data_IF_720157774129
#
_entry.id   IF_720157774129
#
_cell.length_a   1.000
_cell.length_b   1.000
_cell.length_c   1.000
_cell.angle_alpha   90.00
_cell.angle_beta   90.00
_cell.angle_gamma   90.00
#
_symmetry.space_group_name_H-M   'P 1'
#
loop_
_entity.id
_entity.type
_entity.pdbx_description
1 polymer ?
#
# COMPACT_ATOMS: atom_id res chain seq x y z
N UNK A 1 -35.81 -5.45 58.19
CA UNK A 1 -35.57 -6.76 57.29
C UNK A 1 -35.11 -5.79 55.57
N UNK A 2 -34.18 -6.16 55.09
CA UNK A 2 -33.43 -5.73 53.71
C UNK A 2 -34.65 -6.52 52.46
N UNK A 3 -34.01 -6.00 51.60
CA UNK A 3 -33.12 -4.81 50.62
C UNK A 3 -33.41 -4.09 49.43
N UNK A 4 -32.60 -3.29 48.90
CA UNK A 4 -32.60 -2.44 47.77
C UNK A 4 -33.09 -3.66 46.55
N UNK A 5 -33.64 -3.01 45.69
CA UNK A 5 -32.80 -3.25 43.44
C UNK A 5 -32.44 -4.46 43.07
N UNK A 6 -32.44 -4.72 41.85
CA UNK A 6 -32.29 -3.93 40.55
C UNK A 6 -33.14 -4.46 39.03
N UNK A 7 -33.78 -3.39 38.39
CA UNK A 7 -33.31 -3.38 36.99
C UNK A 7 -33.36 -4.39 36.32
N UNK A 8 -34.53 -4.21 35.40
CA UNK A 8 -34.12 -4.51 33.66
C UNK A 8 -32.89 -4.72 32.66
N UNK A 9 -32.10 -5.36 32.56
CA UNK A 9 -30.96 -5.40 32.04
C UNK A 9 -31.30 -5.20 30.79
N UNK A 10 -31.82 -4.59 30.13
CA UNK A 10 -31.61 -4.81 28.25
C UNK A 10 -30.32 -5.38 27.55
N UNK A 11 -30.41 -6.51 27.37
CA UNK A 11 -29.63 -7.82 26.61
C UNK A 11 -28.99 -6.47 25.24
N UNK A 12 -27.91 -5.80 25.77
CA UNK A 12 -26.86 -6.04 24.57
C UNK A 12 -27.40 -6.92 23.69
N UNK A 13 -27.01 -6.74 21.92
CA UNK A 13 -26.64 -7.99 21.62
C UNK A 13 -24.95 -7.83 21.41
N UNK A 14 -24.69 -8.80 21.96
CA UNK A 14 -23.42 -9.75 22.07
C UNK A 14 -22.79 -9.29 20.66
N UNK A 15 -22.16 -8.41 20.49
CA UNK A 15 -21.19 -8.40 19.05
C UNK A 15 -19.57 -9.42 19.64
N UNK A 16 -20.30 -10.67 19.27
CA UNK A 16 -18.58 -11.48 19.32
C UNK A 16 -17.86 -11.06 18.20
N UNK A 17 -17.02 -9.99 18.63
CA UNK A 17 -15.57 -9.53 17.89
C UNK A 17 -15.07 -10.65 17.67
N UNK A 18 -14.65 -11.83 16.28
CA UNK A 18 -14.46 -12.89 16.60
C UNK A 18 -12.65 -12.21 16.68
N UNK A 19 -11.99 -12.59 17.67
CA UNK A 19 -10.59 -12.24 17.37
C UNK A 19 -9.94 -12.05 16.47
N UNK A 20 -9.11 -10.27 16.16
CA UNK A 20 -8.00 -10.08 15.24
C UNK A 20 -7.78 -11.21 14.82
N UNK A 21 -7.69 -11.63 13.17
CA UNK A 21 -6.60 -13.13 13.15
C UNK A 21 -5.43 -12.98 12.84
N UNK A 22 -5.17 -13.91 14.01
CA UNK A 22 -3.64 -13.81 14.11
C UNK A 22 -2.66 -13.91 13.61
N UNK A 23 -2.15 -13.14 13.18
CA UNK A 23 -1.07 -12.73 11.84
C UNK A 23 -0.29 -11.87 11.98
N UNK A 24 0.59 -11.77 11.18
CA UNK A 24 1.88 -10.41 11.39
C UNK A 24 1.23 -9.53 10.40
N UNK A 25 1.51 -8.34 10.01
CA UNK A 25 1.37 -7.20 9.06
C UNK A 25 2.87 -7.12 8.51
N UNK A 26 2.90 -7.59 6.92
CA UNK A 26 3.79 -6.57 5.79
C UNK A 26 3.44 -5.74 5.38
N UNK A 27 4.41 -4.93 5.18
CA UNK A 27 4.35 -3.69 4.57
C UNK A 27 5.59 -3.66 3.67
N UNK A 28 5.20 -3.81 2.52
CA UNK A 28 5.94 -3.62 0.71
C UNK A 28 6.52 -2.33 0.18
N UNK A 29 7.17 -1.87 0.62
CA UNK A 29 7.88 -0.31 -0.05
C UNK A 29 8.78 -0.21 -1.11
N UNK A 30 7.99 0.05 -2.38
CA UNK A 30 8.69 0.12 -3.60
C UNK A 30 10.11 1.42 -3.10
N UNK A 31 11.37 0.86 -3.58
CA UNK A 31 12.56 1.55 -3.58
C UNK A 31 12.34 2.67 -4.87
N UNK A 32 11.58 2.86 -5.78
CA UNK A 32 11.25 3.41 -6.44
C UNK A 32 10.78 5.04 -6.30
N UNK A 33 9.99 5.10 -5.13
CA UNK A 33 9.21 5.79 -4.44
C UNK A 33 10.05 6.83 -3.58
N UNK A 34 9.97 8.57 -4.31
CA UNK A 34 11.07 9.30 -3.05
C UNK A 34 10.34 9.44 -1.95
N UNK A 35 11.68 9.74 -1.16
CA UNK A 35 11.01 9.55 0.45
C UNK A 35 10.68 7.95 1.18
N UNK A 36 11.01 7.01 0.39
CA UNK A 36 10.57 5.38 0.66
C UNK A 36 11.44 5.23 2.14
N UNK A 37 12.67 5.45 1.76
CA UNK A 37 13.53 5.32 3.14
C UNK A 37 13.02 6.10 4.35
N UNK A 38 12.53 6.99 5.08
CA UNK A 38 11.64 7.89 5.33
C UNK A 38 10.44 7.21 5.94
N UNK A 39 9.82 6.97 4.90
CA UNK A 39 8.81 6.27 5.22
C UNK A 39 8.77 4.76 6.01
N UNK A 40 9.71 4.14 5.66
CA UNK A 40 10.32 2.82 6.23
C UNK A 40 10.34 2.75 7.41
N UNK A 41 11.12 3.97 8.07
CA UNK A 41 11.47 4.32 9.42
C UNK A 41 10.44 4.54 10.06
N UNK A 42 9.00 5.18 9.48
CA UNK A 42 7.83 5.46 10.39
C UNK A 42 6.98 4.56 10.68
N UNK A 43 7.00 3.66 10.11
CA UNK A 43 6.19 1.93 10.46
C UNK A 43 6.45 1.75 11.62
N UNK A 44 5.21 1.83 12.28
CA UNK A 44 5.27 1.80 14.14
C UNK A 44 4.60 0.28 14.13
N UNK A 45 4.69 -0.29 15.43
CA UNK A 45 4.57 -1.65 15.78
C UNK A 45 5.07 -3.15 15.00
N UNK A 46 5.24 -3.82 15.94
CA UNK A 46 6.00 -5.44 15.27
C UNK A 46 5.64 -5.22 13.93
N UNK A 47 6.38 -4.79 12.94
CA UNK A 47 5.54 -4.78 11.09
C UNK A 47 7.15 -5.24 10.21
N UNK A 48 7.09 -6.69 9.65
CA UNK A 48 7.71 -6.37 8.89
C UNK A 48 7.87 -5.62 8.07
N UNK A 49 9.34 -5.43 7.63
CA UNK A 49 8.83 -4.22 5.71
C UNK A 49 9.72 -4.94 5.27
N UNK A 50 9.30 -4.91 3.69
CA UNK A 50 9.74 -5.18 2.92
C UNK A 50 10.83 -4.73 1.83
N UNK A 51 11.87 -3.93 1.89
CA UNK A 51 11.91 -2.64 0.46
C UNK A 51 12.53 -3.65 -0.67
N UNK A 52 11.05 -3.31 -1.64
CA UNK A 52 11.32 -3.90 -3.17
C UNK A 52 12.33 -2.87 -3.84
N UNK A 53 13.28 -3.56 -4.73
CA UNK A 53 14.12 -2.84 -5.41
C UNK A 53 13.55 -3.31 -6.73
N UNK A 54 13.98 -2.06 -7.90
CA UNK A 54 13.28 -1.43 -8.90
C UNK A 54 13.81 -2.85 -9.98
N UNK A 55 14.76 -3.73 -9.70
CA UNK A 55 15.57 -4.69 -10.37
C UNK A 55 15.08 -6.40 -10.00
N UNK A 56 14.44 -6.66 -9.08
CA UNK A 56 13.91 -7.62 -8.80
C UNK A 56 12.42 -8.37 -9.25
N UNK A 57 12.27 -8.96 -9.33
CA UNK A 57 10.44 -9.45 -9.58
C UNK A 57 10.24 -9.60 -8.23
N UNK A 58 9.25 -8.34 -8.13
CA UNK A 58 8.53 -8.67 -6.75
C UNK A 58 7.53 -9.14 -6.44
N UNK A 59 6.84 -9.74 -7.34
CA UNK A 59 6.06 -11.12 -6.66
C UNK A 59 6.53 -12.10 -6.17
N UNK A 60 7.84 -12.55 -6.87
CA UNK A 60 8.29 -13.54 -6.47
C UNK A 60 8.93 -13.04 -4.92
N UNK A 61 9.46 -11.77 -4.95
CA UNK A 61 10.00 -11.57 -3.60
C UNK A 61 9.16 -11.97 -2.59
N UNK A 62 7.92 -10.73 -2.69
CA UNK A 62 7.04 -10.90 -1.59
C UNK A 62 6.47 -12.59 -1.60
N UNK A 63 6.65 -13.09 -2.28
CA UNK A 63 6.40 -14.91 -1.81
C UNK A 63 7.46 -15.16 -1.03
N UNK A 64 8.30 -14.68 -1.22
CA UNK A 64 9.39 -15.02 -0.41
C UNK A 64 9.57 -14.55 1.08
N UNK A 65 9.33 -13.29 1.00
CA UNK A 65 8.57 -12.98 2.77
C UNK A 65 7.88 -13.42 3.32
N UNK A 66 6.56 -13.58 2.54
CA UNK A 66 5.23 -14.20 2.82
C UNK A 66 5.69 -16.19 3.63
N UNK A 67 6.55 -16.25 2.42
CA UNK A 67 7.12 -18.17 2.82
C UNK A 67 7.99 -18.00 4.38
N UNK A 68 8.87 -16.68 4.73
CA UNK A 68 9.52 -16.80 5.64
C UNK A 68 8.99 -16.08 7.04
N UNK A 69 7.77 -15.74 6.66
CA UNK A 69 6.97 -14.99 7.86
C UNK A 69 5.98 -16.09 8.34
N UNK A 70 5.26 -16.04 9.83
CA UNK A 70 3.90 -16.46 9.89
C UNK A 70 2.64 -15.87 9.20
N UNK A 71 1.52 -16.37 9.67
CA UNK A 71 0.44 -16.22 8.85
C UNK A 71 0.57 -14.81 8.54
N UNK A 72 0.03 -14.07 7.43
CA UNK A 72 0.23 -12.81 7.52
C UNK A 72 -1.35 -12.54 7.27
N UNK A 73 -1.71 -11.73 8.15
CA UNK A 73 -3.24 -11.19 8.03
C UNK A 73 -3.38 -9.32 7.31
N UNK A 74 -1.97 -8.91 7.26
CA UNK A 74 -2.00 -7.26 6.53
C UNK A 74 -1.25 -7.36 5.40
N UNK A 75 -1.04 -7.24 4.23
CA UNK A 75 -0.29 -6.81 3.43
C UNK A 75 -0.62 -5.64 2.59
N UNK A 76 0.40 -4.50 3.29
CA UNK A 76 0.48 -3.53 2.51
C UNK A 76 0.87 -3.05 1.26
N UNK A 77 0.90 -2.58 0.70
CA UNK A 77 1.85 -2.12 -0.82
C UNK A 77 1.46 -0.99 -1.09
N UNK A 78 3.22 -0.19 -0.80
CA UNK A 78 3.23 1.03 -1.20
C UNK A 78 4.43 0.98 -2.43
N UNK A 79 3.32 1.26 -3.85
CA UNK A 79 3.69 1.66 -4.71
C UNK A 79 3.59 2.42 -5.73
N UNK A 80 4.57 2.56 -6.44
CA UNK A 80 4.62 4.15 -7.87
C UNK A 80 3.33 3.62 -8.78
N UNK A 81 2.73 4.82 -8.97
CA UNK A 81 1.76 4.99 -10.07
C UNK A 81 2.20 4.26 -10.97
N UNK A 82 1.32 2.93 -12.17
CA UNK A 82 2.08 2.48 -13.71
C UNK A 82 1.03 2.02 -13.76
N UNK A 83 0.54 3.30 -14.79
CA UNK A 83 -0.86 2.92 -15.60
C UNK A 83 -2.78 1.96 -14.73
N UNK A 84 -2.49 1.71 -15.06
CA UNK A 84 -3.97 0.77 -14.72
C UNK A 84 -3.45 -0.75 -14.04
N UNK A 85 -2.08 -0.48 -13.44
CA UNK A 85 -1.57 -1.69 -12.73
C UNK A 85 -0.53 -1.61 -11.51
N UNK A 86 -0.35 -2.46 -11.16
CA UNK A 86 0.85 -2.62 -10.20
C UNK A 86 2.28 -2.79 -10.35
N UNK A 87 3.14 -1.70 -10.03
CA UNK A 87 4.29 -2.03 -10.27
C UNK A 87 4.88 -2.56 -8.92
N UNK A 88 5.59 -3.87 -9.38
CA UNK A 88 6.23 -4.79 -7.75
C UNK A 88 7.67 -4.74 -8.59
N UNK A 89 8.88 -4.09 -7.81
CA UNK A 89 9.91 -4.67 -8.39
C UNK A 89 10.36 -4.20 -10.24
N UNK A 90 10.36 -5.41 -10.81
CA UNK A 90 10.34 -5.34 -12.48
C UNK A 90 9.40 -5.72 -12.87
N UNK A 91 8.13 -6.07 -11.99
CA UNK A 91 7.40 -6.37 -12.68
C UNK A 91 5.75 -5.30 -12.85
N UNK A 92 5.24 -5.64 -13.50
CA UNK A 92 4.23 -4.39 -14.22
C UNK A 92 3.17 -5.84 -14.31
N UNK A 93 2.35 -5.67 -12.92
CA UNK A 93 1.11 -6.12 -12.77
C UNK A 93 -0.01 -5.90 -13.09
N UNK A 94 -0.64 -6.42 -14.32
CA UNK A 94 -1.50 -5.76 -15.21
C UNK A 94 -3.08 -6.73 -15.79
N UNK A 95 -4.17 -6.58 -15.61
CA UNK A 95 -4.75 -7.33 -16.34
C UNK A 95 -4.52 -8.46 -17.30
N UNK A 96 -3.87 -8.21 -18.17
CA UNK A 96 -3.07 -8.72 -18.80
C UNK A 96 -1.68 -9.50 -19.42
N UNK A 97 -1.11 -9.09 -18.12
CA UNK A 97 0.27 -9.90 -17.28
C UNK A 97 -0.37 -11.00 -16.45
N UNK A 98 -1.02 -10.95 -15.41
CA UNK A 98 -1.46 -11.59 -14.65
C UNK A 98 -1.33 -13.12 -14.74
N UNK A 99 -2.05 -13.75 -16.29
CA UNK A 99 -1.39 -15.26 -16.13
C UNK A 99 -0.59 -15.73 -15.95
N UNK A 100 0.32 -14.97 -16.07
CA UNK A 100 1.78 -15.39 -15.69
C UNK A 100 2.12 -15.21 -14.55
N UNK A 101 1.48 -14.67 -13.76
CA UNK A 101 2.02 -14.70 -12.12
C UNK A 101 0.91 -15.79 -11.30
N UNK A 102 -0.36 -16.13 -12.01
CA UNK A 102 -0.99 -16.46 -11.01
C UNK A 102 -0.88 -17.61 -10.05
N UNK A 103 0.02 -18.76 -10.61
CA UNK A 103 0.52 -20.06 -9.75
C UNK A 103 0.88 -19.01 -8.46
N UNK A 104 1.69 -18.29 -8.58
CA UNK A 104 2.93 -17.21 -7.62
C UNK A 104 1.56 -16.66 -6.63
N UNK A 105 0.55 -15.68 -6.88
CA UNK A 105 -0.55 -15.14 -6.77
C UNK A 105 -1.53 -16.40 -5.56
N UNK A 106 -1.68 -17.21 -6.17
CA UNK A 106 -2.24 -18.36 -5.61
C UNK A 106 -1.15 -19.36 -4.11
N UNK A 107 -0.03 -18.97 -4.84
CA UNK A 107 0.83 -19.21 -3.92
C UNK A 107 0.69 -18.44 -2.45
N UNK A 108 0.54 -17.35 -2.47
CA UNK A 108 0.68 -16.28 -1.33
C UNK A 108 -0.65 -16.57 -0.67
N UNK A 109 -1.55 -17.01 -0.98
CA UNK A 109 -2.85 -17.53 -0.36
C UNK A 109 -2.65 -18.09 0.90
N UNK A 110 -1.90 -19.50 0.50
CA UNK A 110 -1.30 -20.41 1.47
C UNK A 110 -0.40 -19.77 2.64
N UNK A 111 -0.39 -18.69 2.65
CA UNK A 111 0.82 -17.94 3.56
C UNK A 111 -0.33 -16.53 4.47
N UNK A 112 -1.29 -16.35 4.12
CA UNK A 112 -2.42 -15.07 4.33
C UNK A 112 -2.95 -15.93 5.43
N UNK A 113 -3.66 -15.58 6.15
CA UNK A 113 -4.51 -16.11 7.38
C UNK A 113 -5.72 -15.92 6.88
N UNK A 114 -6.53 -16.17 7.58
CA UNK A 114 -8.22 -16.18 7.77
C UNK A 114 -8.48 -14.95 7.53
N UNK A 115 -9.37 -14.22 6.26
CA UNK A 115 -9.68 -12.77 6.43
C UNK A 115 -8.63 -11.74 6.29
N UNK A 116 -7.66 -12.38 5.76
CA UNK A 116 -6.28 -11.83 4.99
C UNK A 116 -6.77 -10.56 4.34
N UNK A 117 -5.88 -9.38 4.97
CA UNK A 117 -6.65 -7.83 3.78
C UNK A 117 -5.02 -7.57 3.37
N UNK A 118 -5.02 -7.32 2.11
CA UNK A 118 -3.82 -6.17 1.09
C UNK A 118 -4.80 -5.27 0.60
N UNK A 119 -3.68 -3.91 1.22
CA UNK A 119 -4.15 -2.52 1.39
C UNK A 119 -2.78 -1.98 -0.07
N UNK A 120 -3.93 -1.44 -0.96
CA UNK A 120 -2.64 -0.68 -2.46
C UNK A 120 -2.63 0.63 -2.27
N UNK A 121 -1.11 0.96 -1.81
CA UNK A 121 -1.02 2.04 -2.10
C UNK A 121 -0.37 2.52 -3.39
N UNK A 122 -1.04 2.91 -4.18
CA UNK A 122 -0.29 3.17 -5.48
C UNK A 122 -1.14 4.26 -5.90
N UNK A 123 -2.48 5.43 -5.06
CA UNK A 123 -3.42 6.21 -5.80
C UNK A 123 -4.34 6.20 -6.97
N UNK A 124 -3.97 5.62 -7.93
CA UNK A 124 -5.19 5.16 -8.96
C UNK A 124 -5.45 4.17 -9.70
N UNK A 125 -4.82 2.97 -8.83
CA UNK A 125 -5.54 1.68 -9.57
C UNK A 125 -6.56 1.21 -9.87
N UNK A 126 -7.63 1.81 -8.91
CA UNK A 126 -9.58 1.46 -9.16
C UNK A 126 -9.63 2.02 -10.07
N UNK A 127 -9.46 3.56 -11.04
CA UNK A 127 -9.65 4.57 -11.77
C UNK A 127 -10.24 4.05 -12.65
N UNK A 128 -10.06 2.75 -13.46
CA UNK A 128 -10.38 2.40 -14.62
C UNK A 128 -11.56 0.82 -14.59
N UNK A 129 -12.35 0.33 -15.13
CA UNK A 129 -12.69 -0.75 -15.23
C UNK A 129 -11.91 -2.27 -14.94
N UNK A 130 -10.40 -1.76 -16.02
CA UNK A 130 -9.75 -2.50 -15.93
C UNK A 130 -9.05 -2.89 -14.80
N UNK A 131 -8.47 -1.68 -14.19
CA UNK A 131 -8.04 -1.72 -12.68
C UNK A 131 -8.64 -2.54 -11.68
N UNK A 132 -10.27 -2.27 -11.89
CA UNK A 132 -11.07 -2.76 -10.47
C UNK A 132 -11.08 -4.68 -11.17
N UNK A 133 -11.56 -4.67 -12.65
CA UNK A 133 -11.12 -6.12 -12.87
C UNK A 133 -9.95 -7.07 -11.99
N UNK A 134 -8.87 -6.49 -12.12
CA UNK A 134 -7.80 -6.74 -11.22
C UNK A 134 -7.58 -6.71 -9.89
N UNK A 135 -8.39 -6.14 -9.40
CA UNK A 135 -8.62 -6.18 -8.05
C UNK A 135 -9.35 -7.24 -7.95
N UNK A 136 -10.21 -7.23 -8.97
CA UNK A 136 -11.62 -8.45 -8.38
C UNK A 136 -10.53 -10.19 -8.70
N UNK A 137 -10.24 -10.45 -9.78
CA UNK A 137 -9.42 -11.41 -9.66
C UNK A 137 -7.71 -11.33 -8.60
N UNK A 138 -7.00 -10.55 -8.32
CA UNK A 138 -6.50 -10.68 -7.08
C UNK A 138 -7.52 -11.56 -6.06
N UNK A 139 -8.11 -10.96 -5.57
CA UNK A 139 -9.27 -11.11 -4.29
C UNK A 139 -9.58 -12.26 -4.50
N UNK A 140 -9.72 -13.17 -6.20
CA UNK A 140 -9.73 -14.91 -6.20
C UNK A 140 -9.07 -15.37 -5.85
N UNK A 141 -7.82 -15.00 -6.75
CA UNK A 141 -6.27 -15.72 -6.83
C UNK A 141 -5.52 -15.62 -4.80
N UNK A 142 -5.64 -14.48 -4.03
CA UNK A 142 -5.18 -14.67 -2.71
C UNK A 142 -6.17 -15.34 -1.50
N UNK A 143 -7.60 -14.71 -2.05
CA UNK A 143 -8.54 -14.86 -1.02
C UNK A 143 -8.52 -13.69 0.05
N UNK A 144 -7.71 -12.85 -0.50
CA UNK A 144 -7.67 -11.69 0.36
C UNK A 144 -8.74 -10.56 0.76
N UNK A 145 -9.30 -10.07 1.44
CA UNK A 145 -9.89 -8.69 1.18
C UNK A 145 -8.62 -7.77 0.52
N UNK A 146 -9.14 -6.76 -0.85
CA UNK A 146 -8.67 -5.89 -1.19
C UNK A 146 -8.92 -4.56 -0.69
N UNK A 147 -8.38 -3.54 -0.49
CA UNK A 147 -8.34 -1.90 -0.31
C UNK A 147 -7.25 -1.00 -1.39
N UNK A 148 -8.19 -0.27 -2.27
CA UNK A 148 -7.71 0.32 -3.11
C UNK A 148 -8.21 1.06 -3.84
N UNK A 149 -7.41 2.86 -3.93
CA UNK A 149 -8.65 4.01 -4.09
C UNK A 149 -8.39 4.09 -6.06
N UNK A 150 -9.30 4.69 -5.90
CA UNK A 150 -10.37 5.02 -7.23
C UNK A 150 -9.37 6.19 -7.65
N UNK A 151 -8.93 7.34 -6.96
CA UNK A 151 -8.42 8.44 -7.24
C UNK A 151 -7.57 9.29 -6.11
N UNK A 152 -6.58 9.51 -6.87
CA UNK A 152 -5.60 10.05 -5.91
C UNK A 152 -6.40 10.98 -4.70
N UNK A 153 -5.33 11.76 -3.78
CA UNK A 153 -6.57 12.64 -3.08
C UNK A 153 -6.25 14.26 -3.30
N UNK A 154 -7.13 14.73 -4.27
CA UNK A 154 -7.14 15.77 -4.88
C UNK A 154 -6.66 16.84 -3.59
N UNK A 155 -5.63 17.59 -3.88
CA UNK A 155 -5.15 19.05 -2.93
C UNK A 155 -6.21 19.93 -2.74
N UNK A 156 -7.01 19.72 -4.07
CA UNK A 156 -8.30 21.49 -3.89
C UNK A 156 -9.49 21.28 -3.18
N UNK A 157 -9.72 19.78 -2.40
CA UNK A 157 -10.92 19.61 -1.54
C UNK A 157 -10.09 19.53 0.09
N UNK A 158 -11.21 20.27 0.56
CA UNK A 158 -10.99 20.27 2.16
C UNK A 158 -10.89 19.12 3.07
N UNK A 159 -9.93 18.25 2.87
CA UNK A 159 -9.15 17.41 3.50
C UNK A 159 -8.38 16.89 2.98
N UNK A 160 -7.52 16.77 1.74
CA UNK A 160 -6.85 15.72 1.16
C UNK A 160 -6.88 14.05 1.50
N UNK A 161 -7.55 13.45 2.00
CA UNK A 161 -7.54 12.17 2.70
C UNK A 161 -7.15 10.73 1.69
N UNK A 162 -6.96 9.94 1.91
CA UNK A 162 -7.07 8.85 0.85
C UNK A 162 -7.95 7.89 1.45
N UNK A 163 -9.05 7.91 0.43
CA UNK A 163 -10.30 7.10 -0.04
C UNK A 163 -9.92 5.44 -0.12
N UNK A 164 -10.52 4.37 0.17
CA UNK A 164 -10.07 3.53 -0.16
C UNK A 164 -11.35 2.83 -0.33
N UNK A 165 -11.93 3.23 -1.47
CA UNK A 165 -12.78 2.96 -2.07
C UNK A 165 -13.71 2.44 -2.91
N UNK A 166 -12.46 1.62 -3.51
CA UNK A 166 -12.70 0.17 -3.90
C UNK A 166 -12.33 -0.72 -3.01
N UNK A 167 -13.07 -1.41 -2.62
CA UNK A 167 -13.45 -2.90 -1.84
C UNK A 167 -13.48 -3.92 -2.26
N UNK A 168 -13.24 -5.55 -1.98
CA UNK A 168 -13.59 -6.47 -2.50
C UNK A 168 -14.83 -7.43 -1.00
N UNK A 169 -14.29 -6.70 -0.15
CA UNK A 169 -15.05 -7.47 1.16
C UNK A 169 -14.70 -6.38 2.21
N UNK A 170 -15.57 -6.66 3.69
CA UNK A 170 -15.73 -5.80 4.92
C UNK A 170 -13.96 -5.91 5.23
N UNK A 171 -13.27 -4.50 5.80
CA UNK A 171 -12.08 -5.16 6.12
C UNK A 171 -11.89 -4.01 7.41
N UNK A 172 -10.69 -4.23 8.33
CA UNK A 172 -10.53 -3.94 9.37
C UNK A 172 -8.93 -3.34 9.43
N UNK A 173 -9.33 -1.88 9.31
CA UNK A 173 -8.21 -1.09 8.96
C UNK A 173 -7.05 -1.22 10.09
N UNK A 174 -6.08 -1.35 9.87
CA UNK A 174 -5.00 -1.51 10.75
C UNK A 174 -3.71 -0.41 10.76
N UNK A 175 -3.84 0.67 11.00
CA UNK A 175 -3.12 1.98 10.35
C UNK A 175 -1.70 1.91 11.23
N UNK A 176 -0.64 0.83 10.51
CA UNK A 176 0.74 0.68 10.82
C UNK A 176 1.04 1.52 10.33
N UNK A 177 1.08 2.34 9.20
CA UNK A 177 1.68 3.41 8.20
C UNK A 177 0.71 4.89 8.57
N UNK A 178 1.65 5.97 8.49
CA UNK A 178 1.52 7.19 8.59
C UNK A 178 0.65 7.42 6.93
N UNK A 179 -0.43 7.82 6.88
CA UNK A 179 -1.09 7.81 6.04
C UNK A 179 -0.85 9.51 5.03
N UNK A 180 -0.32 10.27 5.84
CA UNK A 180 0.06 11.23 5.30
C UNK A 180 1.71 11.44 4.34
N UNK A 181 2.28 10.33 4.68
CA UNK A 181 3.78 10.23 4.48
C UNK A 181 3.58 9.57 3.36
N UNK A 182 2.24 8.60 3.50
CA UNK A 182 2.18 7.79 2.23
C UNK A 182 1.91 8.31 1.07
N UNK A 183 0.75 9.45 1.32
CA UNK A 183 0.70 10.03 -0.26
C UNK A 183 1.93 10.97 -0.38
N UNK A 184 2.75 11.68 0.29
CA UNK A 184 3.64 12.87 -0.41
C UNK A 184 4.88 11.43 -1.10
N UNK A 185 5.34 9.96 -0.82
CA UNK A 185 5.71 9.37 -1.36
C UNK A 185 5.19 9.01 -2.53
N UNK A 186 4.04 8.92 -3.16
CA UNK A 186 3.25 8.47 -3.83
C UNK A 186 3.08 9.64 -5.14
N UNK A 187 2.90 10.80 -4.48
CA UNK A 187 2.71 11.88 -5.42
C UNK A 187 3.84 12.59 -5.67
N UNK A 188 5.01 12.32 -5.37
CA UNK A 188 6.44 13.00 -5.79
C UNK A 188 6.60 11.91 -6.98
N UNK A 189 6.38 10.65 -6.82
CA UNK A 189 6.66 9.90 -7.73
C UNK A 189 5.98 10.39 -9.26
N UNK A 190 4.53 10.85 -9.29
CA UNK A 190 3.99 11.29 -10.14
C UNK A 190 4.57 12.08 -10.94
N UNK A 191 5.31 13.33 -10.71
CA UNK A 191 5.76 14.45 -10.69
C UNK A 191 6.77 13.97 -11.56
N UNK A 192 7.38 13.20 -11.19
CA UNK A 192 8.71 12.55 -12.16
C UNK A 192 8.75 12.30 -13.02
N UNK A 193 9.60 13.30 -13.92
CA UNK A 193 9.39 13.45 -15.99
C UNK A 193 8.86 14.92 -15.76
N UNK A 194 8.06 15.12 -15.74
CA UNK A 194 7.13 16.21 -15.70
C UNK A 194 7.73 17.78 -15.70
N UNK A 195 8.77 18.06 -15.02
CA UNK A 195 9.43 18.71 -15.02
C UNK A 195 10.82 19.28 -15.87
N UNK A 196 10.88 18.55 -17.14
CA UNK A 196 11.42 18.65 -18.34
C UNK A 196 10.61 20.01 -18.97
N UNK A 197 10.52 21.45 -18.58
CA UNK A 197 10.71 22.52 -19.03
C UNK A 197 10.37 23.33 -17.85
N UNK A 198 11.30 23.97 -17.68
CA UNK A 198 11.56 25.55 -17.24
C UNK A 198 13.12 25.81 -16.41
N UNK A 199 13.72 26.56 -16.62
CA UNK A 199 14.52 27.58 -16.29
C UNK A 199 16.14 26.28 -15.85
N UNK A 200 16.73 26.43 -17.14
CA UNK A 200 18.38 26.41 -17.02
C UNK A 200 18.76 27.47 -16.10
N UNK A 201 18.73 27.81 -14.44
CA UNK A 201 19.83 28.51 -14.12
C UNK A 201 21.10 28.76 -14.89
N UNK A 202 21.11 29.08 -15.46
CA UNK A 202 22.65 30.07 -16.17
C UNK A 202 22.93 31.12 -15.26
N UNK A 203 24.16 31.01 -14.09
CA UNK A 203 25.26 31.84 -14.24
C UNK A 203 26.06 31.21 -13.16
N UNK A 204 27.22 31.04 -13.61
CA UNK A 204 28.30 30.58 -12.64
C UNK A 204 29.41 31.46 -13.44
N UNK A 205 29.19 32.62 -12.89
CA UNK A 205 30.46 33.38 -13.02
C UNK A 205 30.29 34.86 -12.50
N UNK A 206 31.69 35.44 -11.79
CA UNK A 206 32.95 35.06 -12.00
C UNK A 206 33.59 35.48 -10.49
N UNK A 207 34.00 34.98 -9.50
CA UNK A 207 35.26 35.22 -8.88
C UNK A 207 36.43 34.68 -8.62
N UNK A 208 37.19 34.86 -9.52
CA UNK A 208 38.61 34.34 -9.82
C UNK A 208 39.45 35.25 -10.49
N UNK A 209 39.73 36.32 -10.27
CA UNK A 209 40.89 37.32 -10.47
C UNK A 209 42.38 37.69 -9.54
N UNK A 210 42.61 37.19 -9.02
CA UNK A 210 44.08 37.47 -8.32
C UNK A 210 45.26 36.47 -8.55
N UNK A 211 46.34 36.90 -8.99
CA UNK A 211 47.33 37.67 -9.09
C UNK A 211 48.63 37.81 -10.39
N UNK A 212 48.99 38.35 -10.87
CA UNK A 212 50.21 38.47 -11.63
C UNK A 212 51.13 37.66 -11.94
N UNK A 213 51.35 37.81 -13.47
CA UNK A 213 52.50 38.81 -14.25
C UNK A 213 51.87 39.71 -15.31
#
# INVERSE_FOLDING_TARGET
>A
MSSTTPVNSLARPSLSLEPDSPGQDLVVISRDLEGYRFLAQTVTAPVEVLLLSPAQDGIAAILQMLMALPSIRCLHLVTPVHGEGLQLGNVALRYDTLPNYAKTLCQWRSRLAPRAEIWIYNGEMARTEAGKLLIDVLHHLTGAAIAACTAFPNAGFAAGRWEFDCTTATLTPSLVLPLELVKQCVAANRNRGKESSFVKITDCSSDSDLTVI
#
